data_IF_537359367057
#
_entry.id   IF_537359367057
#
_cell.length_a   1.000
_cell.length_b   1.000
_cell.length_c   1.000
_cell.angle_alpha   90.00
_cell.angle_beta   90.00
_cell.angle_gamma   90.00
#
_symmetry.space_group_name_H-M   'P 1'
#
loop_
_entity.id
_entity.type
_entity.pdbx_description
1 polymer ?
#
# COMPACT_ATOMS: atom_id res chain seq x y z
N UNK A 1 -3.01 1.23 -9.76
CA UNK A 1 -2.99 1.51 -8.24
C UNK A 1 -4.75 1.82 -7.93
N UNK A 2 -4.57 1.81 -6.42
CA UNK A 2 -5.87 1.89 -5.85
C UNK A 2 -6.18 3.42 -5.13
N UNK A 3 -6.96 4.29 -5.64
CA UNK A 3 -7.23 5.36 -5.10
C UNK A 3 -8.00 5.19 -4.23
N UNK A 4 -7.29 5.65 -3.28
CA UNK A 4 -7.86 5.37 -1.65
C UNK A 4 -7.72 7.31 -1.70
N UNK A 5 -9.21 7.65 -0.68
CA UNK A 5 -9.84 8.31 -0.64
C UNK A 5 -8.83 9.88 -0.48
N UNK A 6 -8.15 10.32 -1.04
CA UNK A 6 -6.82 11.88 -0.35
C UNK A 6 -6.12 11.28 0.99
N UNK A 7 -5.16 10.76 0.33
CA UNK A 7 -4.14 10.54 1.29
C UNK A 7 -3.76 11.79 2.31
N UNK A 8 -4.12 13.09 1.60
CA UNK A 8 -4.47 14.39 2.91
C UNK A 8 -5.43 14.04 4.15
N UNK A 9 -6.56 13.47 3.63
CA UNK A 9 -7.56 12.62 4.73
C UNK A 9 -8.30 11.40 4.66
N UNK A 10 -7.51 10.90 5.41
CA UNK A 10 -8.18 9.15 5.63
C UNK A 10 -9.01 9.29 6.57
N UNK A 11 -10.12 8.67 6.13
CA UNK A 11 -11.23 7.80 6.78
C UNK A 11 -12.11 9.14 6.99
N UNK A 12 -12.12 10.27 5.80
CA UNK A 12 -13.16 11.39 5.79
C UNK A 12 -14.36 10.53 5.13
N UNK A 13 -16.02 11.02 6.08
CA UNK A 13 -17.10 11.02 5.16
C UNK A 13 -17.12 11.59 3.48
N UNK A 14 -17.17 11.00 2.69
CA UNK A 14 -17.87 11.38 1.00
C UNK A 14 -18.74 12.86 0.59
N UNK A 15 -19.63 12.63 1.91
CA UNK A 15 -20.98 13.56 1.39
C UNK A 15 -20.57 15.10 2.42
N UNK A 16 -19.34 15.29 2.96
CA UNK A 16 -19.12 16.50 3.96
C UNK A 16 -18.08 16.94 3.86
N UNK A 17 -17.41 17.04 2.36
CA UNK A 17 -16.52 18.06 2.40
C UNK A 17 -16.52 19.72 2.71
N UNK A 18 -17.08 19.80 4.13
CA UNK A 18 -17.52 21.31 4.79
C UNK A 18 -17.23 21.67 6.22
N UNK A 19 -17.29 20.34 6.83
CA UNK A 19 -16.15 20.85 8.25
C UNK A 19 -15.00 19.83 8.55
N UNK A 20 -14.15 20.99 9.06
CA UNK A 20 -12.84 20.26 9.93
C UNK A 20 -13.20 19.63 11.61
N UNK A 21 -13.56 18.27 11.34
CA UNK A 21 -13.43 17.44 12.40
C UNK A 21 -12.41 16.35 12.42
N UNK A 22 -11.37 16.74 13.38
CA UNK A 22 -10.36 15.66 13.63
C UNK A 22 -10.38 14.66 13.71
N UNK A 23 -10.64 13.53 13.19
CA UNK A 23 -10.15 12.28 13.65
C UNK A 23 -8.73 11.27 13.54
N UNK A 24 -8.26 10.34 14.22
CA UNK A 24 -7.06 10.05 14.15
C UNK A 24 -6.75 9.11 13.20
N UNK A 25 -5.31 9.18 12.53
CA UNK A 25 -5.42 8.52 11.08
C UNK A 25 -4.25 7.13 11.28
N UNK A 26 -5.07 5.69 11.87
CA UNK A 26 -4.03 4.51 11.37
C UNK A 26 -4.63 4.44 10.32
N UNK A 27 -4.43 3.22 9.21
CA UNK A 27 -5.19 2.62 8.59
C UNK A 27 -6.47 3.02 9.21
N UNK A 28 -7.29 3.44 8.77
CA UNK A 28 -8.54 4.24 9.43
C UNK A 28 -9.32 3.45 9.95
N UNK A 29 -9.92 2.97 11.09
CA UNK A 29 -10.63 1.95 11.68
C UNK A 29 -9.82 0.52 11.37
N UNK A 30 -8.68 0.39 11.12
CA UNK A 30 -7.96 -0.91 11.20
C UNK A 30 -7.42 -1.29 12.97
N UNK A 31 -6.93 -2.88 13.03
CA UNK A 31 -6.82 -3.14 13.69
C UNK A 31 -5.37 -4.38 13.68
N UNK A 32 -4.52 -4.42 14.66
CA UNK A 32 -3.25 -5.14 14.20
C UNK A 32 -3.22 -6.49 13.74
N UNK A 33 -2.98 -6.62 13.20
CA UNK A 33 -2.53 -7.99 12.20
C UNK A 33 -1.86 -9.05 13.38
N UNK A 34 -2.61 -10.41 12.72
CA UNK A 34 -2.07 -11.62 13.82
C UNK A 34 -0.34 -12.03 12.99
N UNK A 35 -0.10 -12.29 13.86
CA UNK A 35 1.56 -13.12 13.21
C UNK A 35 1.31 -14.00 12.55
N UNK A 36 2.36 -13.55 11.01
CA UNK A 36 1.96 -14.67 9.69
C UNK A 36 1.14 -14.50 9.07
N UNK A 37 0.32 -13.36 9.13
CA UNK A 37 -0.93 -13.48 7.82
C UNK A 37 -0.58 -12.70 7.28
N UNK A 38 0.18 -11.78 6.99
CA UNK A 38 0.75 -10.64 5.83
C UNK A 38 2.19 -11.10 4.94
N UNK A 39 2.60 -12.29 5.06
CA UNK A 39 3.56 -12.83 4.55
C UNK A 39 4.55 -12.01 3.47
N UNK A 40 3.63 -11.71 2.38
CA UNK A 40 4.40 -10.90 1.62
C UNK A 40 4.38 -9.45 1.58
N UNK A 41 3.97 -8.81 2.81
CA UNK A 41 4.26 -7.24 2.93
C UNK A 41 5.68 -6.96 3.14
N UNK A 42 5.87 -6.13 2.32
CA UNK A 42 7.79 -5.35 2.33
C UNK A 42 6.99 -3.59 3.18
N UNK A 43 8.27 -3.49 4.01
CA UNK A 43 8.46 -2.27 3.91
C UNK A 43 9.32 -1.19 2.93
N UNK A 44 9.50 -0.22 2.21
CA UNK A 44 10.18 0.03 1.25
C UNK A 44 10.91 1.60 1.93
N UNK A 45 12.13 1.07 2.12
CA UNK A 45 13.23 2.55 2.76
C UNK A 45 13.71 2.80 1.84
N UNK A 46 14.32 4.33 2.30
CA UNK A 46 15.08 5.10 1.89
C UNK A 46 16.27 5.31 2.57
N UNK A 47 17.23 6.68 2.35
CA UNK A 47 17.92 7.29 2.96
C UNK A 47 19.34 6.54 3.13
N UNK A 48 20.09 6.46 4.15
CA UNK A 48 21.76 5.63 3.87
C UNK A 48 21.45 4.65 5.48
N UNK A 49 22.45 3.24 5.68
CA UNK A 49 22.18 2.27 6.21
C UNK A 49 22.23 2.33 7.89
N UNK A 50 22.49 3.22 8.28
CA UNK A 50 22.51 4.04 9.42
C UNK A 50 21.16 4.91 10.14
N UNK A 51 20.64 5.76 8.99
CA UNK A 51 19.47 6.22 9.19
C UNK A 51 18.40 5.78 7.90
N UNK A 52 17.48 4.94 7.77
CA UNK A 52 16.63 4.23 7.21
C UNK A 52 15.41 5.00 7.42
N UNK A 53 14.32 5.49 6.39
CA UNK A 53 13.20 6.28 6.51
C UNK A 53 12.18 4.82 5.94
N UNK A 54 11.40 4.74 6.32
CA UNK A 54 10.13 3.25 5.89
C UNK A 54 9.25 4.07 5.40
N UNK A 55 8.94 4.75 3.91
CA UNK A 55 7.66 5.46 3.99
C UNK A 55 6.84 5.16 3.15
N UNK A 56 7.26 3.94 2.52
CA UNK A 56 6.45 3.14 1.39
C UNK A 56 6.52 1.46 1.58
N UNK A 57 5.44 0.82 1.37
CA UNK A 57 5.32 -0.51 1.12
C UNK A 57 5.27 -1.08 -0.01
N UNK A 58 5.33 -2.52 -0.52
CA UNK A 58 5.48 -3.29 -1.27
C UNK A 58 4.84 -4.57 -0.66
N UNK A 59 4.47 -5.33 -2.30
CA UNK A 59 4.45 -6.77 -2.08
C UNK A 59 5.55 -7.85 -2.33
N UNK A 60 5.93 -8.53 -1.85
CA UNK A 60 6.82 -9.63 -2.62
C UNK A 60 6.15 -10.54 -3.62
N UNK A 61 6.65 -10.54 -4.52
CA UNK A 61 5.62 -10.76 -5.64
C UNK A 61 6.38 -12.50 -6.19
N UNK A 62 7.97 -12.38 -6.00
CA UNK A 62 8.65 -13.52 -5.81
C UNK A 62 9.77 -13.25 -4.69
N UNK A 63 10.99 -14.71 -4.51
CA UNK A 63 12.27 -14.19 -4.05
C UNK A 63 12.88 -13.18 -4.19
N UNK A 64 13.15 -12.48 -4.86
CA UNK A 64 13.83 -11.44 -5.12
C UNK A 64 13.32 -9.91 -6.06
N UNK A 65 11.87 -10.15 -5.97
CA UNK A 65 10.96 -8.87 -6.49
C UNK A 65 9.95 -8.52 -5.67
N UNK A 66 9.84 -7.18 -5.46
CA UNK A 66 8.98 -6.66 -4.70
C UNK A 66 8.06 -5.46 -5.79
N UNK A 67 7.00 -5.66 -5.41
CA UNK A 67 5.54 -5.01 -6.49
C UNK A 67 5.83 -4.08 -5.45
N UNK A 68 5.73 -2.54 -6.17
CA UNK A 68 5.51 -1.45 -4.60
C UNK A 68 4.68 0.08 -6.22
N UNK A 69 4.63 1.00 -5.34
CA UNK A 69 4.27 2.54 -6.50
C UNK A 69 5.10 2.56 -7.25
N UNK A 70 5.30 3.51 -8.06
CA UNK A 70 6.50 3.89 -9.01
C UNK A 70 6.27 5.45 -8.17
N UNK A 71 5.47 6.10 -8.10
CA UNK A 71 5.82 7.25 -7.16
C UNK A 71 7.20 7.11 -5.70
N UNK A 72 7.24 5.52 -5.31
CA UNK A 72 7.93 5.31 -4.50
C UNK A 72 9.30 4.41 -4.84
N UNK A 73 9.59 4.73 -6.08
CA UNK A 73 10.68 4.68 -6.55
C UNK A 73 11.68 6.01 -5.96
N UNK A 74 11.20 6.99 -5.76
CA UNK A 74 12.32 8.15 -5.16
C UNK A 74 11.65 9.03 -4.05
N UNK A 75 11.75 9.16 -3.10
CA UNK A 75 11.62 10.44 -2.20
C UNK A 75 12.36 11.43 -1.99
N UNK A 76 11.55 12.77 -2.15
CA UNK A 76 12.17 14.07 -2.43
C UNK A 76 12.92 14.65 -1.19
N UNK A 77 13.00 13.92 -0.02
CA UNK A 77 13.38 14.35 0.58
C UNK A 77 14.85 13.50 0.61
N UNK A 78 14.93 12.19 0.90
CA UNK A 78 15.74 11.42 0.93
C UNK A 78 16.28 10.40 -0.49
N UNK A 79 15.87 10.11 -1.78
CA UNK A 79 16.64 10.33 -2.62
C UNK A 79 15.82 8.88 -2.57
N UNK A 80 16.49 7.92 -3.95
CA UNK A 80 15.95 6.45 -4.19
C UNK A 80 15.58 5.58 -3.23
N UNK A 81 14.74 4.79 -3.37
CA UNK A 81 14.11 3.55 -2.70
C UNK A 81 15.68 2.77 -2.70
N UNK A 82 16.15 2.24 -1.18
CA UNK A 82 17.20 1.66 -1.46
C UNK A 82 17.22 0.08 -0.78
N UNK A 83 15.86 0.12 0.35
CA UNK A 83 15.97 -0.73 1.39
C UNK A 83 14.65 -1.56 1.26
N UNK A 84 14.31 -2.79 0.93
CA UNK A 84 13.42 -3.68 1.18
C UNK A 84 13.42 -4.60 2.42
N UNK A 85 12.29 -4.44 3.07
CA UNK A 85 12.56 -5.19 4.67
C UNK A 85 10.81 -6.69 4.56
N UNK A 86 11.52 -7.48 5.03
CA UNK A 86 10.63 -8.45 4.79
C UNK A 86 10.29 -9.33 6.06
N UNK A 87 9.29 -9.82 6.31
CA UNK A 87 8.90 -11.12 7.49
C UNK A 87 8.95 -10.23 8.91
N UNK A 88 8.26 -8.87 9.09
CA UNK A 88 8.11 -8.35 10.56
C UNK A 88 6.70 -8.17 10.50
N UNK A 89 6.41 -8.02 12.19
CA UNK A 89 5.16 -7.69 12.19
C UNK A 89 5.13 -6.50 13.08
N UNK A 90 6.10 -6.94 14.56
CA UNK A 90 6.09 -5.02 15.47
C UNK A 90 7.82 -4.96 15.08
N UNK A 91 8.15 -3.47 14.16
CA UNK A 91 9.07 -2.51 14.08
C UNK A 91 9.81 -2.38 15.15
N UNK A 92 9.13 -2.48 16.39
CA UNK A 92 9.73 -1.91 18.24
C UNK A 92 9.82 -2.85 18.56
N UNK A 93 9.87 -4.31 18.18
CA UNK A 93 9.88 -4.89 18.91
C UNK A 93 10.75 -6.08 18.22
N UNK A 94 11.64 -6.99 19.02
CA UNK A 94 12.30 -8.06 18.90
C UNK A 94 11.68 -9.90 19.71
N UNK A 95 11.03 -9.15 20.58
CA UNK A 95 9.92 -10.71 21.77
C UNK A 95 9.48 -11.86 20.53
N UNK A 96 9.45 -11.47 19.39
CA UNK A 96 8.99 -12.39 18.70
C UNK A 96 9.53 -13.20 17.95
N UNK A 97 9.23 -14.59 17.20
CA UNK A 97 10.12 -15.19 16.61
C UNK A 97 9.85 -14.84 14.71
N UNK A 98 9.69 -13.94 14.80
CA UNK A 98 10.26 -13.21 13.22
C UNK A 98 11.31 -12.71 13.36
N UNK A 99 11.71 -12.86 12.29
CA UNK A 99 13.14 -13.05 11.54
C UNK A 99 13.53 -11.76 10.48
N UNK A 100 12.81 -10.29 10.73
CA UNK A 100 13.03 -9.73 9.24
C UNK A 100 13.77 -9.80 9.09
N UNK A 101 14.09 -9.75 7.70
CA UNK A 101 15.23 -9.78 6.24
C UNK A 101 15.44 -8.31 5.85
N UNK A 102 16.85 -7.59 5.73
CA UNK A 102 16.42 -6.73 5.16
C UNK A 102 17.20 -7.22 3.57
N UNK A 103 16.89 -6.18 2.68
CA UNK A 103 17.84 -6.25 1.36
C UNK A 103 17.84 -4.91 0.95
N UNK A 104 19.28 -4.91 -0.15
CA UNK A 104 19.04 -3.81 -0.93
C UNK A 104 18.53 -3.99 -2.34
N UNK A 105 17.86 -2.56 -2.86
CA UNK A 105 17.17 -2.28 -3.67
C UNK A 105 18.03 -1.82 -5.10
N UNK A 106 18.18 -2.86 -5.84
CA UNK A 106 19.52 -2.60 -6.92
C UNK A 106 18.82 -2.29 -7.92
N UNK A 107 17.68 -2.60 -8.46
CA UNK A 107 17.23 -1.86 -9.64
C UNK A 107 15.52 -1.67 -9.63
N UNK A 108 15.09 -0.37 -10.01
CA UNK A 108 13.93 -0.18 -10.04
C UNK A 108 13.46 0.26 -11.86
N UNK A 109 12.01 -0.37 -11.84
CA UNK A 109 11.40 -0.48 -13.06
C UNK A 109 10.23 0.07 -13.14
N UNK A 110 10.29 0.97 -13.34
CA UNK A 110 8.78 1.92 -13.07
C UNK A 110 8.21 1.74 -14.92
N UNK A 111 6.66 1.45 -14.62
CA UNK A 111 6.14 1.30 -16.00
C UNK A 111 6.08 2.20 -16.85
N UNK A 112 6.47 2.30 -18.20
CA UNK A 112 6.79 3.52 -19.10
C UNK A 112 5.92 4.44 -19.18
N UNK A 113 4.36 4.15 -18.83
CA UNK A 113 3.03 5.36 -19.33
C UNK A 113 3.78 5.89 -17.99
N UNK A 114 3.70 5.45 -16.65
CA UNK A 114 4.09 6.77 -15.14
C UNK A 114 4.93 8.02 -15.79
N UNK A 115 4.05 8.91 -15.55
CA UNK A 115 4.66 10.13 -15.52
C UNK A 115 4.21 11.35 -14.34
N UNK A 116 5.05 11.29 -13.62
CA UNK A 116 4.92 12.74 -12.47
C UNK A 116 4.74 13.86 -13.68
N UNK A 117 3.78 14.84 -12.60
CA UNK A 117 3.06 14.25 -11.10
C UNK A 117 1.95 13.85 -10.99
N UNK A 118 0.84 13.06 -12.60
CA UNK A 118 -0.07 12.43 -12.54
C UNK A 118 0.36 10.92 -11.53
N UNK A 119 -0.40 10.49 -10.90
CA UNK A 119 -1.03 8.96 -10.52
C UNK A 119 -1.29 7.86 -11.36
N UNK A 120 -0.99 8.20 -12.90
CA UNK A 120 -1.80 6.96 -13.60
C UNK A 120 -0.35 5.64 -13.94
N UNK A 121 -0.85 4.70 -14.11
CA UNK A 121 -0.23 3.50 -14.07
C UNK A 121 0.90 3.70 -13.09
N UNK A 122 0.77 3.99 -11.64
CA UNK A 122 1.71 4.38 -10.84
C UNK A 122 1.91 2.48 -10.12
N UNK A 123 2.86 1.92 -10.72
CA UNK A 123 3.08 0.56 -10.89
C UNK A 123 4.97 0.56 -10.65
N UNK A 124 5.73 -0.12 -10.04
CA UNK A 124 6.73 -0.41 -10.02
C UNK A 124 7.14 -1.67 -9.85
N UNK A 125 8.57 -2.21 -10.56
CA UNK A 125 9.24 -3.57 -10.21
C UNK A 125 11.03 -2.99 -9.21
N UNK A 126 10.68 -3.70 -7.87
CA UNK A 126 12.21 -3.41 -7.40
C UNK A 126 13.08 -4.85 -7.03
N UNK A 127 14.13 -4.76 -7.82
CA UNK A 127 14.69 -5.90 -7.62
C UNK A 127 15.48 -5.80 -6.51
N UNK A 128 15.45 -7.08 -5.89
CA UNK A 128 16.51 -7.34 -4.63
C UNK A 128 18.21 -7.64 -4.98
N UNK A 129 18.83 -7.38 -4.08
CA UNK A 129 20.41 -7.38 -3.96
C UNK A 129 20.55 -9.30 -4.08
N UNK A 130 19.76 -9.80 -3.11
CA UNK A 130 19.71 -11.52 -3.07
C UNK A 130 18.02 -11.71 -3.04
N UNK A 131 18.47 -13.44 -2.97
CA UNK A 131 17.05 -13.88 -2.73
C UNK A 131 16.36 -13.50 -1.16
N UNK A 132 14.99 -13.53 -0.36
CA UNK A 132 14.73 -13.97 0.45
C UNK A 132 14.61 -15.20 0.65
N UNK A 133 14.88 -15.36 2.51
CA UNK A 133 14.72 -17.13 2.33
C UNK A 133 12.95 -17.15 2.70
N UNK A 134 12.33 -17.99 2.07
CA UNK A 134 11.01 -18.20 2.77
C UNK A 134 10.55 -18.94 3.37
N UNK A 135 9.88 -18.47 4.66
CA UNK A 135 9.37 -19.36 6.05
C UNK A 135 8.19 -19.01 6.31
N UNK A 136 8.13 -18.92 7.53
CA UNK A 136 6.62 -18.83 8.24
C UNK A 136 6.00 -17.36 7.80
N UNK A 137 7.13 -16.57 7.92
CA UNK A 137 6.83 -15.12 8.07
C UNK A 137 6.79 -14.57 6.89
N UNK A 138 8.00 -15.08 5.88
CA UNK A 138 7.76 -14.50 4.01
C UNK A 138 7.55 -15.42 3.18
N UNK A 139 6.77 -15.07 2.96
CA UNK A 139 6.07 -15.51 1.24
C UNK A 139 5.45 -14.75 -0.02
N UNK A 140 5.76 -15.23 -0.91
CA UNK A 140 5.02 -14.33 -2.28
C UNK A 140 3.78 -14.22 -2.11
N UNK A 141 3.23 -13.13 -2.85
CA UNK A 141 1.66 -13.59 -3.15
C UNK A 141 1.40 -13.60 -4.32
N UNK A 142 0.04 -14.26 -4.82
CA UNK A 142 -0.43 -14.51 -6.25
C UNK A 142 -0.50 -12.76 -6.92
N UNK A 143 -0.33 -12.74 -8.08
CA UNK A 143 -0.89 -11.74 -8.98
C UNK A 143 -2.33 -11.75 -9.41
N UNK A 144 -3.62 -10.64 -9.72
CA UNK A 144 -4.25 -10.60 -9.80
C UNK A 144 -4.09 -10.42 -11.64
N UNK A 145 -3.87 -11.37 -12.70
CA UNK A 145 -4.13 -11.15 -14.13
C UNK A 145 -5.63 -10.99 -14.47
N UNK A 146 -6.68 -11.35 -14.43
CA UNK A 146 -8.10 -11.10 -14.92
C UNK A 146 -8.68 -9.44 -14.84
N UNK A 147 -9.37 -8.93 -16.03
CA UNK A 147 -9.66 -8.32 -16.06
C UNK A 147 -10.97 -7.42 -14.81
N UNK A 148 -11.44 -8.86 -14.74
CA UNK A 148 -12.17 -8.67 -13.52
C UNK A 148 -12.03 -8.74 -11.88
N UNK A 149 -12.44 -7.65 -10.79
CA UNK A 149 -12.17 -8.48 -9.57
C UNK A 149 -13.31 -9.01 -9.05
N UNK A 150 -13.92 -9.78 -8.83
CA UNK A 150 -15.21 -10.75 -8.52
C UNK A 150 -14.63 -10.82 -6.85
N UNK A 151 -14.90 -9.60 -6.12
CA UNK A 151 -14.77 -9.43 -5.10
C UNK A 151 -15.38 -8.02 -4.14
N UNK A 152 -15.97 -8.54 -3.42
CA UNK A 152 -16.62 -7.16 -2.93
C UNK A 152 -15.99 -6.30 -1.52
N UNK A 153 -15.00 -6.91 -1.20
CA UNK A 153 -14.34 -6.67 0.23
C UNK A 153 -12.53 -7.00 -0.37
N UNK A 154 -11.78 -5.73 -0.08
CA UNK A 154 -9.99 -6.15 0.26
C UNK A 154 -9.71 -5.49 1.45
N UNK A 155 -8.21 -6.25 1.79
CA UNK A 155 -7.49 -5.99 3.09
C UNK A 155 -6.69 -5.30 2.38
N UNK A 156 -6.43 -4.08 3.16
CA UNK A 156 -5.37 -2.90 3.35
C UNK A 156 -4.31 -3.45 4.51
N UNK A 157 -2.91 -3.39 4.42
CA UNK A 157 -2.31 -3.58 5.51
C UNK A 157 -1.23 -2.54 5.12
N UNK A 158 -0.27 -2.09 6.31
CA UNK A 158 0.79 -1.59 6.40
C UNK A 158 1.27 -1.09 7.43
N UNK A 159 2.23 -0.38 7.95
CA UNK A 159 3.08 0.33 9.07
C UNK A 159 2.85 1.42 8.84
N UNK A 160 1.52 2.23 8.24
CA UNK A 160 1.61 3.94 8.19
C UNK A 160 1.70 4.85 9.44
N UNK A 161 1.83 6.19 9.60
CA UNK A 161 1.68 6.56 10.47
C UNK A 161 0.24 6.53 11.18
N UNK A 162 0.05 6.64 12.55
CA UNK A 162 -1.22 6.85 13.80
C UNK A 162 -1.86 7.67 13.50
N UNK A 163 -1.01 8.49 13.56
CA UNK A 163 -1.63 10.57 13.90
C UNK A 163 -0.96 10.97 12.50
N UNK A 164 -1.78 12.34 11.60
CA UNK A 164 -0.70 13.39 10.90
C UNK A 164 0.54 14.35 11.43
N UNK A 165 0.27 13.52 13.22
CA UNK A 165 1.38 14.35 13.78
C UNK A 165 1.75 12.88 15.47
N UNK A 166 1.37 11.72 14.25
CA UNK A 166 1.72 10.74 15.43
C UNK A 166 2.84 9.91 15.53
N UNK A 167 2.83 8.44 15.93
CA UNK A 167 4.27 8.12 16.07
C UNK A 167 3.59 7.16 14.95
N UNK A 168 4.64 6.35 14.53
CA UNK A 168 4.23 5.14 13.49
C UNK A 168 4.25 4.14 14.29
N UNK A 169 2.91 3.05 13.82
CA UNK A 169 2.19 1.98 13.84
C UNK A 169 3.57 0.84 14.27
N UNK A 170 4.33 0.61 15.48
CA UNK A 170 5.05 -0.28 15.98
C UNK A 170 4.37 -1.54 15.17
N UNK A 171 3.79 -2.21 15.51
CA UNK A 171 3.25 -3.16 14.68
C UNK A 171 1.55 -3.11 13.55
N UNK A 172 1.97 -3.99 12.46
CA UNK A 172 1.26 -4.01 11.33
C UNK A 172 0.15 -4.14 11.80
N UNK A 173 -0.61 -2.93 10.90
CA UNK A 173 -2.01 -3.05 11.08
C UNK A 173 -3.16 -3.51 9.58
N UNK A 174 -4.06 -3.86 9.43
CA UNK A 174 -5.09 -4.48 8.82
C UNK A 174 -6.58 -3.94 8.74
N UNK A 175 -7.10 -3.70 7.67
CA UNK A 175 -8.51 -3.08 7.41
C UNK A 175 -8.95 -3.41 6.47
N UNK A 176 -10.31 -4.20 6.27
CA UNK A 176 -10.93 -4.47 5.57
C UNK A 176 -12.22 -3.54 4.88
N UNK A 177 -12.11 -3.46 3.64
CA UNK A 177 -12.60 -2.19 2.82
C UNK A 177 -13.26 -2.23 1.63
N UNK A 178 -14.33 -1.89 1.27
CA UNK A 178 -15.17 -2.32 0.09
C UNK A 178 -14.69 -1.81 -0.66
N UNK A 179 -14.73 -2.85 -2.19
CA UNK A 179 -14.33 -2.70 -3.22
C UNK A 179 -15.56 -1.72 -3.84
N UNK A 180 -14.99 -0.31 -4.75
CA UNK A 180 -15.83 0.44 -5.64
C UNK A 180 -16.28 -0.02 -6.87
N UNK A 181 -17.24 0.20 -7.74
CA UNK A 181 -17.70 0.19 -8.88
C UNK A 181 -16.92 1.12 -9.86
N UNK A 182 -15.76 0.58 -10.82
CA UNK A 182 -14.88 1.76 -11.44
C UNK A 182 -16.27 3.32 -11.94
N UNK A 183 -17.28 3.06 -12.59
CA UNK A 183 -18.23 3.94 -13.17
C UNK A 183 -18.64 4.59 -11.73
N UNK A 184 -19.20 3.80 -10.89
CA UNK A 184 -19.30 4.76 -9.53
C UNK A 184 -17.88 5.27 -9.00
N UNK A 185 -17.00 5.21 -8.92
CA UNK A 185 -15.83 5.67 -7.93
C UNK A 185 -15.69 7.09 -9.86
N UNK A 186 -15.88 6.75 -10.82
CA UNK A 186 -15.47 7.97 -11.26
C UNK A 186 -16.58 9.14 -11.94
N UNK A 187 -17.57 8.57 -11.48
CA UNK A 187 -18.70 9.73 -10.75
C UNK A 187 -18.55 10.45 -9.58
N UNK A 188 -17.86 9.97 -8.68
CA UNK A 188 -17.01 10.36 -7.43
C UNK A 188 -16.45 11.59 -7.51
N UNK A 189 -15.81 11.76 -8.65
CA UNK A 189 -14.33 12.28 -8.66
C UNK A 189 -14.93 12.83 -10.04
N UNK A 190 -15.74 13.14 -10.64
CA UNK A 190 -16.44 14.14 -11.73
C UNK A 190 -15.63 15.90 -11.62
N UNK A 191 -15.81 16.21 -10.56
CA UNK A 191 -15.73 17.70 -10.27
C UNK A 191 -14.50 17.71 -9.08
N UNK A 192 -13.63 16.59 -8.89
CA UNK A 192 -12.16 16.82 -8.26
C UNK A 192 -11.78 17.52 -8.74
N UNK A 193 -10.44 18.44 -8.67
CA UNK A 193 -9.11 19.12 -9.21
C UNK A 193 -8.14 19.02 -8.57
N UNK A 194 -7.92 17.59 -8.47
CA UNK A 194 -6.81 17.04 -7.59
C UNK A 194 -5.59 16.83 -8.87
N UNK A 195 -4.87 17.70 -8.76
CA UNK A 195 -3.52 18.06 -10.01
C UNK A 195 -3.15 16.19 -10.35
N UNK A 196 -3.16 15.73 -9.10
CA UNK A 196 -2.66 14.02 -9.74
C UNK A 196 -3.16 13.51 -10.53
N UNK A 197 -4.52 13.80 -10.80
CA UNK A 197 -5.52 12.94 -11.70
C UNK A 197 -6.12 13.90 -12.47
N UNK A 198 -5.23 14.57 -13.55
CA UNK A 198 -5.88 15.50 -14.05
C UNK A 198 -6.98 15.07 -15.23
N UNK A 199 -7.06 14.10 -15.43
CA UNK A 199 -7.93 13.35 -16.39
C UNK A 199 -9.07 12.60 -15.69
N UNK A 200 -9.06 12.55 -13.88
CA UNK A 200 -10.02 12.36 -13.44
C UNK A 200 -9.61 11.12 -13.07
N UNK A 201 -10.20 9.73 -12.93
CA UNK A 201 -10.51 8.59 -12.49
C UNK A 201 -10.76 7.30 -13.84
N UNK A 202 -9.47 6.68 -14.44
CA UNK A 202 -9.55 6.05 -15.35
C UNK A 202 -9.59 4.55 -14.64
N UNK A 203 -11.17 3.62 -14.91
CA UNK A 203 -11.19 2.37 -14.21
C UNK A 203 -10.30 1.42 -14.71
N UNK A 204 -9.74 1.65 -16.25
CA UNK A 204 -8.65 0.21 -16.71
C UNK A 204 -7.04 0.50 -15.63
N UNK A 205 -6.69 1.69 -15.31
CA UNK A 205 -5.60 1.49 -14.94
C UNK A 205 -5.32 1.67 -12.99
N UNK A 206 -6.66 2.64 -12.62
CA UNK A 206 -7.42 2.59 -11.49
C UNK A 206 -8.09 1.98 -10.58
N UNK A 207 -8.19 1.28 -9.63
CA UNK A 207 -9.34 1.15 -8.94
C UNK A 207 -9.62 1.85 -7.10
N UNK A 208 -10.67 1.73 -7.15
CA UNK A 208 -11.20 2.48 -5.72
C UNK A 208 -11.64 1.62 -4.84
N UNK A 209 -11.28 1.87 -3.03
CA UNK A 209 -12.10 1.04 -2.38
C UNK A 209 -12.00 2.23 -1.06
N UNK A 210 -12.80 2.04 -0.26
CA UNK A 210 -13.57 2.47 0.79
C UNK A 210 -14.88 2.80 1.04
N UNK A 211 -15.20 3.24 2.69
CA UNK A 211 -16.52 2.94 3.18
C UNK A 211 -16.77 4.35 2.41
N UNK A 212 -18.31 4.65 2.05
CA UNK A 212 -19.26 5.59 2.04
C UNK A 212 -19.61 6.52 3.26
N UNK A 213 -19.60 5.79 4.00
CA UNK A 213 -19.67 6.32 5.25
C UNK A 213 -18.49 7.00 6.11
N UNK A 214 -17.39 6.61 5.25
CA UNK A 214 -15.68 7.20 5.74
C UNK A 214 -15.41 6.30 6.79
N UNK A 215 -14.39 6.18 7.75
CA UNK A 215 -13.85 5.22 8.84
C UNK A 215 -12.91 4.58 9.08
N UNK A 216 -13.02 3.92 7.34
CA UNK A 216 -12.19 3.07 6.89
C UNK A 216 -10.81 3.55 5.38
N UNK A 217 -9.75 3.21 5.74
CA UNK A 217 -8.71 3.92 4.34
C UNK A 217 -7.38 3.36 5.00
N UNK A 218 -6.84 3.03 3.69
CA UNK A 218 -5.33 3.42 3.57
C UNK A 218 -5.39 4.92 4.39
N UNK A 219 -3.27 4.53 4.75
CA UNK A 219 -3.18 6.11 5.40
C UNK A 219 -1.60 6.15 4.62
N UNK A 220 -0.71 7.65 5.35
CA UNK A 220 0.48 7.69 4.57
C UNK A 220 1.30 7.07 5.49
N UNK A 221 2.21 6.20 4.62
CA UNK A 221 3.59 4.66 5.14
C UNK A 221 2.76 3.82 4.10
N UNK A 222 1.45 3.51 3.79
CA UNK A 222 1.02 2.56 3.59
C UNK A 222 1.36 2.15 1.88
N UNK A 223 1.61 3.48 1.17
CA UNK A 223 1.57 4.26 -0.20
C UNK A 223 2.53 2.87 -1.24
N UNK A 224 1.93 1.99 -1.96
CA UNK A 224 2.60 1.23 -2.37
C UNK A 224 2.84 -0.24 -1.84
N UNK A 225 2.09 -0.47 -0.83
CA UNK A 225 1.67 -1.46 -0.19
C UNK A 225 0.32 -2.68 -0.71
N UNK A 226 -0.19 -3.71 -1.02
CA UNK A 226 -1.08 -4.46 -1.38
C UNK A 226 -2.38 -3.79 -0.80
N UNK A 227 -3.17 -4.11 -1.61
CA UNK A 227 -4.18 -3.95 -1.47
C UNK A 227 -4.85 -5.56 -1.72
N UNK A 228 -5.89 -6.48 -0.91
CA UNK A 228 -5.47 -7.95 -0.69
C UNK A 228 -6.76 -8.39 -1.37
N UNK A 229 -6.78 -9.28 -2.22
CA UNK A 229 -8.86 -9.84 -1.82
C UNK A 229 -8.36 -11.89 -2.05
N UNK A 230 -9.19 -12.17 -1.27
CA UNK A 230 -9.41 -13.15 -1.55
C UNK A 230 -10.16 -14.62 -2.42
N UNK A 231 -9.47 -15.38 -2.76
CA UNK A 231 -10.30 -15.71 -3.91
C UNK A 231 -10.79 -16.89 -3.79
N UNK A 232 -11.80 -17.87 -4.03
CA UNK A 232 -12.29 -19.09 -3.45
C UNK A 232 -11.52 -20.32 -4.49
N UNK A 233 -10.52 -20.05 -5.41
CA UNK A 233 -9.65 -20.65 -5.72
C UNK A 233 -8.34 -21.18 -5.46
N UNK A 234 -7.84 -21.23 -5.06
CA UNK A 234 -6.19 -22.07 -5.04
C UNK A 234 -5.19 -21.30 -4.82
N UNK A 235 -4.98 -20.02 -5.03
CA UNK A 235 -3.91 -19.20 -4.84
C UNK A 235 -4.67 -18.07 -4.16
N UNK A 236 -3.92 -18.41 -2.89
CA UNK A 236 -4.67 -17.43 -1.42
C UNK A 236 -3.88 -16.11 -1.77
N UNK A 237 -5.00 -14.62 -1.58
CA UNK A 237 -4.17 -13.76 -2.12
C UNK A 237 -3.66 -13.09 -2.66
N UNK A 238 -4.54 -12.21 -3.52
CA UNK A 238 -4.61 -11.54 -4.89
C UNK A 238 -4.05 -10.16 -4.80
N UNK A 239 -3.01 -9.61 -5.42
CA UNK A 239 -2.27 -8.48 -5.19
C UNK A 239 -2.72 -7.50 -6.62
N UNK A 240 -3.17 -6.35 -5.99
CA UNK A 240 -3.51 -4.67 -7.00
C UNK A 240 -2.39 -3.69 -6.15
N UNK A 241 -1.78 -3.10 -6.58
CA UNK A 241 -1.17 -2.00 -5.74
C UNK A 241 -2.10 -0.79 -4.89
N UNK A 242 -1.98 -0.52 -3.71
CA UNK A 242 -2.41 0.62 -3.15
C UNK A 242 -1.45 1.97 -3.39
#
# INVERSE_FOLDING_TARGET
MCILYNLNHCGTNLMRVRRRTFFKPVVAGGKDAKPREHKAMVMVGYGNANKKSWDCGGSLINENWVLSAAHCANSPSLGPARWARVGDLDISSTNEDARPQEKRIIQIIKHPNYKEPAVYNDVALFKLDSVVLLNNWVAPICLHTENEINAVKATVTGWGRLDFVGEVSSKLQEVDITLVNGTECKRLYENNKDTKIPQGIDPNVMICAGEKEGGKDACSGDSGGPLVIQLEKHCLKTLRLV
#
